data_IF_608903232565
#
_entry.id   IF_608903232565
#
_cell.length_a   1.000
_cell.length_b   1.000
_cell.length_c   1.000
_cell.angle_alpha   90.00
_cell.angle_beta   90.00
_cell.angle_gamma   90.00
#
_symmetry.space_group_name_H-M   'P 1'
#
loop_
_entity.id
_entity.type
_entity.pdbx_description
1 polymer ?
#
# COMPACT_ATOMS: atom_id res chain seq x y z
N UNK A 1 51.93 -60.53 -0.13
CA UNK A 1 51.55 -59.96 0.42
C UNK A 1 51.48 -58.81 -0.14
N UNK A 2 51.74 -58.21 -1.36
CA UNK A 2 51.87 -57.51 -1.92
C UNK A 2 50.89 -56.42 -2.82
N UNK A 3 49.88 -57.29 -3.85
CA UNK A 3 48.67 -57.04 -4.40
C UNK A 3 47.90 -56.28 -3.67
N UNK A 4 47.48 -57.20 -2.18
CA UNK A 4 46.32 -56.44 -1.51
C UNK A 4 46.37 -54.85 -1.38
N UNK A 5 48.15 -54.56 -0.31
CA UNK A 5 47.99 -52.86 -0.52
C UNK A 5 48.17 -52.44 -1.49
N UNK A 6 48.44 -52.46 -2.86
CA UNK A 6 48.70 -51.64 -4.22
C UNK A 6 47.04 -51.68 -4.22
N UNK A 7 46.29 -52.78 -4.67
CA UNK A 7 44.64 -52.40 -4.93
C UNK A 7 44.27 -51.45 -4.02
N UNK A 8 44.19 -51.46 -2.71
CA UNK A 8 44.01 -50.38 -1.23
C UNK A 8 44.60 -48.92 -1.47
N UNK A 9 46.01 -48.82 -2.23
CA UNK A 9 46.38 -47.73 -2.46
C UNK A 9 45.52 -47.06 -3.78
N UNK A 10 45.46 -48.10 -4.44
CA UNK A 10 44.49 -47.84 -5.69
C UNK A 10 42.94 -47.43 -5.93
N UNK A 11 42.35 -48.41 -4.58
CA UNK A 11 40.66 -47.66 -4.61
C UNK A 11 40.82 -46.16 -3.81
N UNK A 12 41.67 -46.01 -3.04
CA UNK A 12 41.90 -44.85 -2.25
C UNK A 12 42.02 -43.39 -3.06
N UNK A 13 43.23 -43.66 -3.94
CA UNK A 13 43.55 -42.87 -5.31
C UNK A 13 42.11 -42.27 -5.94
N UNK A 14 41.29 -43.18 -6.16
CA UNK A 14 39.97 -43.53 -7.37
C UNK A 14 39.21 -42.47 -6.20
N UNK A 15 39.23 -42.99 -4.91
CA UNK A 15 38.16 -41.95 -3.54
C UNK A 15 38.23 -40.93 -3.66
N UNK A 16 39.79 -39.98 -3.58
CA UNK A 16 40.34 -39.10 -3.29
C UNK A 16 40.21 -38.34 -4.80
N UNK A 17 40.16 -38.95 -5.98
CA UNK A 17 40.11 -38.02 -7.23
C UNK A 17 38.69 -38.11 -7.16
N UNK A 18 37.88 -39.12 -7.01
CA UNK A 18 36.24 -38.54 -6.82
C UNK A 18 36.03 -37.17 -5.70
N UNK A 19 36.38 -37.77 -5.06
CA UNK A 19 36.23 -36.60 -3.77
C UNK A 19 36.73 -35.15 -4.42
N UNK A 20 37.58 -34.82 -5.10
CA UNK A 20 38.09 -33.98 -5.66
C UNK A 20 37.06 -33.40 -6.68
N UNK A 21 36.89 -34.28 -7.38
CA UNK A 21 35.55 -33.52 -8.25
C UNK A 21 34.24 -33.33 -8.06
N UNK A 22 34.03 -33.97 -7.00
CA UNK A 22 32.83 -33.30 -6.59
C UNK A 22 33.30 -32.35 -5.35
N UNK A 23 34.44 -32.08 -5.02
CA UNK A 23 34.47 -30.32 -3.90
C UNK A 23 34.71 -29.29 -4.81
N UNK A 24 35.20 -29.44 -6.20
CA UNK A 24 34.59 -28.41 -6.90
C UNK A 24 33.71 -28.16 -7.70
N UNK A 25 33.06 -29.10 -7.97
CA UNK A 25 31.58 -28.62 -8.31
C UNK A 25 30.39 -28.35 -7.35
N UNK A 26 30.61 -28.55 -5.60
CA UNK A 26 30.60 -28.15 -4.84
C UNK A 26 30.97 -26.23 -4.21
N UNK A 27 32.16 -26.02 -4.66
CA UNK A 27 32.52 -25.25 -4.66
C UNK A 27 31.83 -23.91 -5.51
N UNK A 28 31.65 -24.43 -6.80
CA UNK A 28 31.33 -23.43 -7.78
C UNK A 28 29.62 -23.42 -7.86
N UNK A 29 28.91 -24.72 -7.13
CA UNK A 29 27.52 -24.10 -6.44
C UNK A 29 27.74 -23.12 -4.99
N UNK A 30 28.78 -23.49 -4.60
CA UNK A 30 28.44 -22.49 -3.36
C UNK A 30 28.84 -21.15 -3.92
N UNK A 31 29.95 -20.49 -4.59
CA UNK A 31 30.19 -19.42 -5.51
C UNK A 31 28.92 -19.06 -5.68
N UNK A 32 27.79 -19.70 -6.61
CA UNK A 32 26.82 -19.38 -7.46
C UNK A 32 25.57 -19.08 -5.98
N UNK A 33 25.67 -20.21 -5.30
CA UNK A 33 24.41 -19.47 -3.96
C UNK A 33 24.81 -18.80 -3.38
N UNK A 34 26.28 -17.82 -3.01
CA UNK A 34 26.71 -16.85 -2.63
C UNK A 34 25.92 -15.68 -2.59
N UNK A 35 26.27 -15.28 -4.61
CA UNK A 35 26.07 -14.36 -5.34
C UNK A 35 24.48 -14.53 -5.47
N UNK A 36 23.52 -15.25 -5.34
CA UNK A 36 22.85 -15.49 -5.33
C UNK A 36 21.99 -14.21 -4.21
N UNK A 37 22.53 -15.08 -3.35
CA UNK A 37 22.46 -14.31 -1.77
C UNK A 37 22.74 -12.97 -1.77
N UNK A 38 23.84 -12.35 -2.34
CA UNK A 38 24.24 -10.89 -2.21
C UNK A 38 23.21 -10.30 -2.89
N UNK A 39 22.46 -10.66 -4.36
CA UNK A 39 21.47 -10.07 -5.02
C UNK A 39 20.32 -10.01 -4.35
N UNK A 40 20.48 -11.17 -3.66
CA UNK A 40 18.85 -11.40 -2.81
C UNK A 40 18.66 -10.31 -1.95
N UNK A 41 20.11 -10.21 -0.87
CA UNK A 41 20.02 -9.05 0.22
C UNK A 41 19.92 -7.34 -0.77
N UNK A 42 20.53 -7.41 -2.08
CA UNK A 42 20.40 -6.16 -2.73
C UNK A 42 19.20 -5.49 -2.95
N UNK A 43 17.91 -6.73 -3.50
CA UNK A 43 16.79 -6.46 -4.08
C UNK A 43 16.04 -6.17 -2.81
N UNK A 44 16.20 -7.11 -1.52
CA UNK A 44 15.32 -6.72 -0.57
C UNK A 44 15.69 -5.54 0.34
N UNK A 45 17.27 -4.83 0.29
CA UNK A 45 17.40 -3.38 0.26
C UNK A 45 16.74 -2.40 -0.22
N UNK A 46 17.14 -2.70 -1.81
CA UNK A 46 15.50 -1.80 -2.41
C UNK A 46 14.74 -1.61 -1.77
N UNK A 47 14.01 -2.87 -1.75
CA UNK A 47 12.53 -2.74 -2.08
C UNK A 47 11.99 -2.18 -0.13
N UNK A 48 12.87 -2.28 0.82
CA UNK A 48 13.05 -1.69 2.03
C UNK A 48 12.92 -0.22 2.11
N UNK A 49 13.61 0.09 0.99
CA UNK A 49 13.58 1.87 0.31
C UNK A 49 12.21 2.11 -0.20
N UNK A 50 11.86 1.32 -0.78
CA UNK A 50 10.88 2.30 -1.85
C UNK A 50 9.23 2.30 -1.35
N UNK A 51 9.03 1.49 0.57
CA UNK A 51 8.03 1.82 0.84
C UNK A 51 7.38 3.21 1.23
N UNK A 52 8.07 3.84 1.66
CA UNK A 52 7.75 5.05 2.19
C UNK A 52 8.00 6.11 0.90
N UNK A 53 8.19 6.42 -0.32
CA UNK A 53 7.56 6.94 -1.29
C UNK A 53 6.32 6.36 -1.80
N UNK A 54 5.85 4.78 -1.83
CA UNK A 54 4.88 4.40 -1.79
C UNK A 54 3.62 4.37 -1.26
N UNK A 55 3.90 4.58 0.01
CA UNK A 55 3.39 4.73 1.17
C UNK A 55 2.26 5.97 0.92
N UNK A 56 3.31 7.16 0.75
CA UNK A 56 2.97 8.70 0.27
C UNK A 56 2.29 8.85 -0.94
N UNK A 57 2.36 8.20 -2.06
CA UNK A 57 1.71 8.42 -2.92
C UNK A 57 0.43 7.71 -2.65
N UNK A 58 0.40 6.17 -1.97
CA UNK A 58 -0.82 5.66 -1.84
C UNK A 58 -1.74 6.09 -1.18
N UNK A 59 -1.27 7.30 -0.13
CA UNK A 59 -2.34 8.04 0.54
C UNK A 59 -2.67 9.18 -0.35
N UNK A 60 -2.37 9.92 -0.94
CA UNK A 60 -2.88 10.53 -2.01
C UNK A 60 -4.06 9.60 -2.90
N UNK A 61 -3.57 8.82 -3.38
CA UNK A 61 -4.86 7.80 -4.41
C UNK A 61 -6.13 7.70 -3.45
N UNK A 62 -5.89 7.03 -2.30
CA UNK A 62 -6.29 6.47 -1.45
C UNK A 62 -7.75 7.75 -1.53
N UNK A 63 -7.24 8.92 -0.77
CA UNK A 63 -8.00 10.54 -0.43
C UNK A 63 -8.51 10.52 -1.89
N UNK A 64 -8.00 10.12 -2.92
CA UNK A 64 -9.02 10.65 -4.11
C UNK A 64 -10.26 9.68 -4.27
N UNK A 65 -9.86 8.16 -4.00
CA UNK A 65 -10.73 7.46 -4.35
C UNK A 65 -11.74 7.71 -3.22
N UNK A 66 -11.51 8.08 -2.21
CA UNK A 66 -12.34 8.03 -1.61
C UNK A 66 -13.36 9.51 -1.38
N UNK A 67 -12.94 10.83 -2.06
CA UNK A 67 -14.02 11.26 -2.27
C UNK A 67 -14.52 10.99 -3.83
N UNK A 68 -14.08 10.08 -4.77
CA UNK A 68 -15.03 9.82 -5.96
C UNK A 68 -15.97 9.37 -4.90
N UNK A 69 -16.05 7.96 -4.02
CA UNK A 69 -16.93 7.82 -3.40
C UNK A 69 -17.68 7.98 -3.04
N UNK A 70 -17.29 9.31 -2.61
CA UNK A 70 -18.23 10.37 -1.62
C UNK A 70 -19.58 11.22 -2.13
N UNK A 71 -18.61 11.53 -3.75
CA UNK A 71 -19.57 11.79 -4.85
C UNK A 71 -20.53 10.87 -5.29
N UNK A 72 -20.12 9.88 -5.38
CA UNK A 72 -21.58 8.86 -6.11
C UNK A 72 -22.27 8.34 -4.55
N UNK A 73 -21.81 8.73 -3.41
CA UNK A 73 -22.60 8.08 -2.31
C UNK A 73 -23.56 9.34 -2.44
N UNK A 74 -23.35 10.93 -2.31
CA UNK A 74 -23.98 12.03 -2.95
C UNK A 74 -25.27 12.26 -3.84
N UNK A 75 -25.27 11.13 -4.76
CA UNK A 75 -25.99 11.27 -5.90
C UNK A 75 -26.41 9.76 -5.70
N UNK A 76 -26.58 9.08 -5.12
CA UNK A 76 -27.53 7.89 -4.52
C UNK A 76 -28.49 7.98 -3.38
N UNK A 77 -28.04 9.07 -2.95
CA UNK A 77 -28.75 9.89 -1.86
C UNK A 77 -30.15 10.49 -2.00
N UNK A 78 -31.17 10.02 -1.48
CA UNK A 78 -32.24 10.67 -1.53
C UNK A 78 -32.56 11.78 -1.59
N UNK A 79 -33.24 12.80 -2.13
CA UNK A 79 -32.89 14.70 -1.74
C UNK A 79 -33.67 14.98 -0.53
N UNK A 80 -34.15 14.15 -0.08
CA UNK A 80 -34.82 14.28 1.18
C UNK A 80 -34.48 13.16 2.60
N UNK A 81 -33.90 13.63 3.46
CA UNK A 81 -32.80 12.40 4.30
C UNK A 81 -34.19 12.33 5.64
N UNK A 82 -35.63 13.29 5.61
CA UNK A 82 -36.52 13.02 6.32
C UNK A 82 -37.17 12.07 6.41
N UNK A 83 -37.29 10.98 5.10
CA UNK A 83 -38.00 9.89 4.56
C UNK A 83 -37.25 8.86 4.93
N UNK A 84 -36.43 8.87 5.84
CA UNK A 84 -35.03 7.70 5.65
C UNK A 84 -35.77 7.19 7.39
N UNK A 85 -36.48 6.19 7.45
CA UNK A 85 -37.26 5.56 8.58
C UNK A 85 -35.87 4.36 9.53
N UNK A 86 -35.41 4.11 8.29
CA UNK A 86 -34.06 3.10 9.29
C UNK A 86 -32.50 3.68 9.11
N UNK A 87 -32.65 5.19 8.58
CA UNK A 87 -31.47 5.69 8.89
C UNK A 87 -30.34 5.04 7.80
N UNK A 88 -30.82 4.34 6.88
CA UNK A 88 -29.76 3.83 6.23
C UNK A 88 -28.59 4.78 5.54
N UNK A 89 -29.90 5.48 5.02
CA UNK A 89 -29.12 6.87 3.70
C UNK A 89 -28.31 7.83 4.22
N UNK A 90 -28.52 7.98 5.99
CA UNK A 90 -27.60 8.75 6.70
C UNK A 90 -26.55 7.64 6.94
N UNK A 91 -26.54 7.08 7.45
CA UNK A 91 -25.76 6.18 7.71
C UNK A 91 -24.41 5.61 6.95
N UNK A 92 -24.95 5.72 5.71
CA UNK A 92 -24.42 5.75 4.10
C UNK A 92 -23.45 6.89 3.95
N UNK A 93 -24.16 8.11 3.79
CA UNK A 93 -23.44 9.39 4.04
C UNK A 93 -23.05 9.86 5.22
N UNK A 94 -22.41 9.24 6.12
CA UNK A 94 -21.98 9.70 7.09
C UNK A 94 -20.37 8.76 6.87
N UNK A 95 -20.51 7.30 6.38
CA UNK A 95 -19.38 6.61 6.16
C UNK A 95 -18.49 6.75 5.59
N UNK A 96 -19.26 7.33 4.58
CA UNK A 96 -18.26 8.07 3.22
C UNK A 96 -17.59 8.94 3.90
N UNK A 97 -18.56 10.16 4.75
CA UNK A 97 -17.78 11.52 5.18
C UNK A 97 -17.16 11.26 5.63
N UNK A 98 -16.96 10.19 6.90
CA UNK A 98 -16.21 9.79 7.54
C UNK A 98 -14.46 9.17 7.34
N UNK A 99 -14.94 8.57 6.03
CA UNK A 99 -13.94 8.53 5.37
C UNK A 99 -12.80 8.96 4.77
N UNK A 100 -13.66 9.68 4.15
CA UNK A 100 -12.42 10.99 3.51
C UNK A 100 -11.84 12.18 4.48
N UNK A 101 -12.56 11.94 5.54
CA UNK A 101 -11.70 13.39 6.75
C UNK A 101 -10.86 12.06 7.33
N UNK A 102 -10.74 10.84 7.82
CA UNK A 102 -10.09 10.47 7.73
C UNK A 102 -8.84 9.91 6.99
N UNK A 103 -8.82 9.63 5.64
CA UNK A 103 -8.02 10.11 4.93
C UNK A 103 -7.30 11.31 4.58
N UNK A 104 -8.25 12.66 4.66
CA UNK A 104 -7.84 13.94 4.63
C UNK A 104 -6.49 13.90 5.76
N UNK A 105 -6.94 13.47 7.08
CA UNK A 105 -6.25 14.04 8.09
C UNK A 105 -4.96 12.90 8.18
N UNK A 106 -4.61 12.29 7.21
CA UNK A 106 -3.39 11.08 7.07
C UNK A 106 -2.71 11.27 6.13
N UNK A 107 -3.25 11.89 5.34
CA UNK A 107 -2.62 12.70 4.02
C UNK A 107 -1.56 14.07 4.79
N UNK A 108 -2.85 14.87 5.40
CA UNK A 108 -1.98 15.87 5.96
C UNK A 108 -0.91 15.43 6.88
N UNK A 109 -0.70 14.39 7.53
CA UNK A 109 0.24 13.90 8.45
C UNK A 109 1.25 13.80 7.94
N UNK A 110 1.60 13.77 6.54
CA UNK A 110 2.46 13.14 5.51
C UNK A 110 2.77 14.57 4.09
N UNK A 111 1.97 15.88 4.43
CA UNK A 111 1.68 16.92 3.45
C UNK A 111 1.30 17.86 4.27
N UNK A 112 1.91 18.85 4.47
CA UNK A 112 1.65 19.96 4.82
C UNK A 112 0.89 21.00 3.96
N UNK A 113 0.11 20.84 3.83
CA UNK A 113 -0.92 21.37 2.95
C UNK A 113 -1.93 22.30 3.83
N UNK A 114 -2.46 23.50 3.92
CA UNK A 114 -3.63 24.41 5.08
C UNK A 114 -4.58 24.92 3.70
N UNK A 115 -4.57 25.00 2.66
CA UNK A 115 -5.70 24.47 1.65
C UNK A 115 -6.60 23.23 1.90
N UNK A 116 -6.00 22.39 1.63
CA UNK A 116 -7.06 21.42 1.67
C UNK A 116 -7.48 20.94 2.92
N UNK A 117 -6.28 21.39 4.22
CA UNK A 117 -7.10 21.36 5.61
C UNK A 117 -8.10 22.51 5.98
N UNK A 118 -8.21 23.31 5.07
CA UNK A 118 -9.76 24.02 5.46
C UNK A 118 -11.00 23.83 4.76
N UNK A 119 -10.54 23.20 3.63
CA UNK A 119 -11.73 22.88 2.75
C UNK A 119 -12.35 21.28 2.96
N UNK A 120 -11.82 20.46 3.82
CA UNK A 120 -11.87 19.48 4.51
C UNK A 120 -12.62 19.78 5.76
N UNK A 121 -12.24 20.53 6.63
CA UNK A 121 -12.82 21.42 7.59
C UNK A 121 -14.47 21.65 7.40
N UNK A 122 -14.14 22.39 6.11
CA UNK A 122 -15.59 22.85 5.33
C UNK A 122 -16.68 21.70 5.04
N UNK A 123 -15.55 21.16 4.24
CA UNK A 123 -16.40 19.84 4.18
C UNK A 123 -17.50 19.29 4.96
N UNK A 124 -16.33 18.97 6.38
CA UNK A 124 -17.52 18.66 7.45
C UNK A 124 -18.54 19.11 7.96
N UNK A 125 -18.31 20.65 8.24
CA UNK A 125 -18.94 21.14 8.63
C UNK A 125 -20.73 21.29 8.06
N UNK A 126 -20.15 21.51 6.47
CA UNK A 126 -21.37 21.60 5.45
C UNK A 126 -21.79 20.42 5.54
N UNK A 127 -20.93 19.20 5.96
CA UNK A 127 -22.13 17.87 6.15
C UNK A 127 -22.57 17.60 7.16
N UNK A 128 -22.42 18.11 8.36
CA UNK A 128 -23.44 18.24 8.91
C UNK A 128 -24.55 18.73 9.41
N UNK A 129 -24.55 20.06 8.29
CA UNK A 129 -25.47 21.08 7.96
C UNK A 129 -26.76 20.44 6.87
N UNK A 130 -26.09 19.32 5.66
CA UNK A 130 -26.71 18.81 5.36
C UNK A 130 -27.54 17.88 5.93
N UNK A 131 -26.91 16.95 6.78
CA UNK A 131 -27.73 16.11 7.99
C UNK A 131 -28.65 16.84 8.56
N UNK A 132 -28.68 17.97 8.80
CA UNK A 132 -29.51 18.65 9.70
C UNK A 132 -30.80 19.26 8.44
N UNK A 133 -30.69 18.73 7.30
CA UNK A 133 -31.35 19.37 5.77
C UNK A 133 -31.32 21.00 5.67
N UNK A 134 -29.89 21.92 6.01
CA UNK A 134 -29.20 22.90 5.99
C UNK A 134 -28.83 23.29 4.61
N UNK A 135 -28.25 22.12 4.07
CA UNK A 135 -27.72 21.94 3.07
C UNK A 135 -28.15 21.36 1.73
N UNK A 136 -27.50 21.75 0.51
CA UNK A 136 -27.74 20.76 -0.82
C UNK A 136 -26.40 20.12 -1.07
N UNK A 137 -27.14 18.99 -1.64
CA UNK A 137 -26.39 17.99 -2.13
C UNK A 137 -25.35 19.06 -2.99
N UNK A 138 -25.58 19.53 -4.21
CA UNK A 138 -24.47 19.73 -5.02
C UNK A 138 -23.49 20.79 -4.37
N UNK A 139 -23.70 21.89 -3.56
CA UNK A 139 -23.20 22.33 -2.26
C UNK A 139 -21.89 21.54 -1.82
N UNK A 140 -22.33 20.30 -1.41
CA UNK A 140 -21.40 19.28 -1.03
C UNK A 140 -20.39 18.85 -2.23
N UNK A 141 -20.78 18.46 -3.36
CA UNK A 141 -20.58 17.44 -4.32
C UNK A 141 -19.70 19.00 -5.00
N UNK A 142 -19.34 20.36 -4.92
CA UNK A 142 -19.13 21.36 -5.29
C UNK A 142 -17.66 21.26 -4.32
N UNK A 143 -17.79 21.20 -3.08
CA UNK A 143 -16.68 21.36 -2.06
C UNK A 143 -15.71 20.50 -2.29
N UNK A 144 -16.32 19.07 -2.11
CA UNK A 144 -15.84 17.36 -2.55
C UNK A 144 -14.90 17.95 -4.30
N UNK A 145 -15.67 18.72 -5.20
CA UNK A 145 -14.68 18.83 -6.05
C UNK A 145 -13.76 19.94 -6.33
N UNK A 146 -13.92 20.98 -5.11
CA UNK A 146 -12.41 21.85 -4.64
C UNK A 146 -11.31 21.28 -4.61
N UNK A 147 -12.11 20.21 -3.44
CA UNK A 147 -10.89 19.50 -2.83
C UNK A 147 -9.67 18.71 -3.82
N UNK A 148 -10.44 17.87 -4.81
CA UNK A 148 -10.34 17.11 -5.91
C UNK A 148 -9.13 17.86 -6.34
N UNK A 149 -9.09 19.59 -6.81
CA UNK A 149 -8.73 19.89 -7.51
C UNK A 149 -7.34 20.85 -6.97
N UNK A 150 -7.33 20.51 -5.83
CA UNK A 150 -6.37 21.13 -4.89
C UNK A 150 -4.84 20.27 -5.43
N UNK A 151 -3.56 20.75 -5.77
CA UNK A 151 -2.66 19.98 -5.82
C UNK A 151 -2.37 19.02 -4.21
N UNK A 152 -2.40 18.07 -4.15
CA UNK A 152 -1.88 17.17 -3.60
C UNK A 152 -0.96 16.15 -3.77
#
# INVERSE_FOLDING_TARGET
MQVDTDFISLDTLVATQQAAKWAGVAAIAACISCFATIVGIGVAWRSLHQWKPQYKENSRLQLIDTLVAYQQCLISLPKDLSKDPECKHRKEFLKASIEVDMRGVIYLKQHNNSELKEELENLRIKGAQFVAGKVSKPELALISSIIMLIEL
#
